data_IF_360998527277
#
_entry.id   IF_360998527277
#
_cell.length_a   1.000
_cell.length_b   1.000
_cell.length_c   1.000
_cell.angle_alpha   90.00
_cell.angle_beta   90.00
_cell.angle_gamma   90.00
#
_symmetry.space_group_name_H-M   'P 1'
#
loop_
_entity.id
_entity.type
_entity.pdbx_description
1 polymer ?
#
# COMPACT_ATOMS: atom_id res chain seq x y z
N UNK A 1 -4.75 -6.01 20.36
CA UNK A 1 -3.82 -5.77 20.87
C UNK A 1 -3.42 -4.48 19.53
N UNK A 2 -2.95 -3.46 20.07
CA UNK A 2 -2.35 -2.65 19.39
C UNK A 2 -1.08 -2.30 19.39
N UNK A 3 0.16 -2.63 18.83
CA UNK A 3 1.54 -1.88 18.98
C UNK A 3 1.60 -0.45 18.52
N UNK A 4 2.42 -0.27 20.23
CA UNK A 4 2.74 1.69 20.35
C UNK A 4 4.44 1.55 19.90
N UNK A 5 4.96 1.89 19.23
CA UNK A 5 6.08 1.92 19.10
C UNK A 5 6.66 3.06 18.79
N UNK A 6 8.07 3.59 18.94
CA UNK A 6 9.06 4.52 18.07
C UNK A 6 10.27 3.97 17.23
N UNK A 7 10.21 3.05 16.81
CA UNK A 7 10.47 2.17 15.85
C UNK A 7 10.10 2.01 14.52
N UNK A 8 10.42 3.34 13.74
CA UNK A 8 10.01 3.05 12.22
C UNK A 8 10.54 2.26 11.42
N UNK A 9 11.08 1.20 11.79
CA UNK A 9 11.92 0.22 11.22
C UNK A 9 10.91 -0.55 10.31
N UNK A 10 11.25 -1.07 9.04
CA UNK A 10 10.16 -1.92 8.45
C UNK A 10 10.22 -3.26 8.75
N UNK A 11 11.10 -3.70 9.79
CA UNK A 11 10.83 -4.97 10.71
C UNK A 11 10.13 -5.21 12.16
N UNK A 12 10.41 -3.99 12.81
CA UNK A 12 9.08 -3.91 13.61
C UNK A 12 7.71 -3.95 13.66
N UNK A 13 7.52 -3.50 12.19
CA UNK A 13 5.64 -3.15 12.01
C UNK A 13 5.60 -4.79 11.58
N UNK A 14 6.57 -5.20 10.63
CA UNK A 14 6.52 -7.37 9.84
C UNK A 14 6.43 -8.11 10.99
N UNK A 15 7.29 -7.55 11.91
CA UNK A 15 6.71 -8.56 13.20
C UNK A 15 5.44 -7.92 14.02
N UNK A 16 4.82 -6.78 14.35
CA UNK A 16 3.89 -6.63 14.66
C UNK A 16 2.97 -7.13 13.74
N UNK A 17 2.79 -7.77 12.45
CA UNK A 17 1.83 -8.20 11.56
C UNK A 17 2.23 -9.76 11.96
N UNK A 18 2.81 -10.13 11.80
CA UNK A 18 3.39 -11.55 12.36
C UNK A 18 2.69 -11.81 13.88
N UNK A 19 2.82 -11.41 14.27
CA UNK A 19 2.17 -11.28 15.69
C UNK A 19 0.54 -11.55 16.11
N UNK A 20 0.15 -10.90 14.66
CA UNK A 20 -1.27 -11.08 14.47
C UNK A 20 -1.78 -9.59 15.25
N UNK A 21 -1.00 -8.30 15.71
CA UNK A 21 -1.52 -7.23 16.41
C UNK A 21 -2.81 -6.59 15.32
N UNK A 22 -3.68 -6.12 15.89
CA UNK A 22 -4.80 -5.61 15.63
C UNK A 22 -4.56 -4.13 14.81
N UNK A 23 -3.04 -3.88 15.04
CA UNK A 23 -2.78 -2.30 14.67
C UNK A 23 -1.49 -2.21 15.19
N UNK A 24 -1.07 -0.86 14.29
CA UNK A 24 0.77 -0.41 15.05
C UNK A 24 0.42 1.27 14.90
N UNK A 25 0.92 1.31 15.65
CA UNK A 25 0.87 3.26 16.06
C UNK A 25 2.55 3.84 16.62
N UNK A 26 2.92 4.36 15.89
CA UNK A 26 4.35 5.24 15.55
C UNK A 26 4.25 6.48 16.59
N UNK A 27 4.94 6.39 17.33
CA UNK A 27 5.14 7.92 18.38
C UNK A 27 6.70 8.78 17.46
N UNK A 28 6.25 9.68 17.66
CA UNK A 28 5.23 10.87 18.35
C UNK A 28 3.63 10.79 17.72
N UNK A 29 2.48 10.28 18.17
CA UNK A 29 1.11 10.44 17.82
C UNK A 29 0.69 11.44 18.21
N UNK A 30 -0.47 12.05 17.72
CA UNK A 30 -1.91 12.70 18.64
C UNK A 30 -2.59 11.90 18.77
N UNK A 31 -3.94 12.25 19.62
CA UNK A 31 -4.95 11.77 19.92
C UNK A 31 -6.00 11.59 18.89
N UNK A 32 -6.06 12.29 17.54
CA UNK A 32 -6.71 11.88 16.46
C UNK A 32 -6.17 10.28 15.51
N UNK A 33 -4.85 10.34 15.60
CA UNK A 33 -3.92 9.60 14.79
C UNK A 33 -4.45 8.09 16.17
N UNK A 34 -4.45 8.22 17.10
CA UNK A 34 -4.82 7.03 18.05
C UNK A 34 -6.31 7.12 17.84
N UNK A 35 -7.39 7.65 17.66
CA UNK A 35 -8.78 7.42 17.53
C UNK A 35 -9.16 6.84 16.24
N UNK A 36 -8.64 7.31 15.32
CA UNK A 36 -8.74 7.20 13.92
C UNK A 36 -8.31 5.18 13.36
N UNK A 37 -7.37 5.21 13.98
CA UNK A 37 -6.76 3.71 14.51
C UNK A 37 -7.74 2.60 15.17
N UNK A 38 -7.97 3.73 15.94
CA UNK A 38 -9.10 2.20 16.86
C UNK A 38 -10.22 2.48 16.56
N UNK A 39 -10.90 3.24 15.88
CA UNK A 39 -12.30 3.11 15.04
C UNK A 39 -12.00 2.71 13.95
N UNK A 40 -11.27 2.66 13.44
CA UNK A 40 -10.75 1.74 11.90
C UNK A 40 -11.03 0.24 12.65
N UNK A 41 -10.37 -0.11 13.53
CA UNK A 41 -9.94 -1.18 14.18
C UNK A 41 -11.56 -1.90 14.48
N UNK A 42 -12.03 -1.13 15.56
CA UNK A 42 -13.69 -1.52 15.90
C UNK A 42 -14.76 -1.62 14.96
N UNK A 43 -14.27 -0.78 13.55
CA UNK A 43 -15.06 -0.68 12.49
C UNK A 43 -15.31 -2.35 11.69
N UNK A 44 -14.06 -2.69 11.38
CA UNK A 44 -13.79 -4.02 11.11
C UNK A 44 -14.31 -4.96 11.70
N UNK A 45 -14.12 -4.88 13.21
CA UNK A 45 -14.71 -6.09 14.03
C UNK A 45 -15.94 -6.06 14.07
N UNK A 46 -16.68 -4.76 13.87
CA UNK A 46 -18.78 -5.10 14.00
C UNK A 46 -18.76 -5.62 12.84
N UNK A 47 -18.13 -5.20 11.60
CA UNK A 47 -18.62 -5.58 10.34
C UNK A 47 -18.34 -7.14 10.28
N UNK A 48 -16.87 -7.14 10.24
CA UNK A 48 -16.47 -8.79 10.71
C UNK A 48 -18.00 -9.74 11.28
N UNK A 49 -19.05 -9.55 12.22
CA UNK A 49 -20.02 -10.33 12.77
C UNK A 49 -21.17 -9.83 11.50
N UNK A 50 -21.39 -9.42 10.39
CA UNK A 50 -22.59 -9.23 9.15
C UNK A 50 -21.97 -9.37 8.09
N UNK A 51 -21.88 -11.02 7.67
CA UNK A 51 -22.20 -11.22 6.22
C UNK A 51 -21.18 -10.54 5.05
N UNK A 52 -19.59 -10.79 5.97
CA UNK A 52 -19.04 -11.00 4.63
C UNK A 52 -17.49 -11.19 5.79
N UNK A 53 -16.44 -12.32 5.58
CA UNK A 53 -15.36 -12.59 5.94
C UNK A 53 -14.09 -11.76 5.59
N UNK A 54 -14.16 -10.48 5.45
CA UNK A 54 -12.73 -9.69 4.94
C UNK A 54 -12.09 -9.58 6.14
N UNK A 55 -11.07 -10.64 5.99
CA UNK A 55 -9.39 -10.40 6.39
C UNK A 55 -9.47 -9.00 6.49
N UNK A 56 -8.42 -8.33 7.30
CA UNK A 56 -7.94 -7.23 7.74
C UNK A 56 -7.32 -6.69 6.13
N UNK A 57 -8.25 -5.85 5.39
CA UNK A 57 -7.81 -5.71 4.03
C UNK A 57 -6.39 -5.29 3.90
N UNK A 58 -5.26 -6.02 3.13
CA UNK A 58 -4.14 -6.56 3.25
C UNK A 58 -3.46 -5.13 2.03
N UNK A 59 -4.33 -5.11 1.70
CA UNK A 59 -4.12 -3.94 0.68
C UNK A 59 -4.49 -2.62 1.55
N UNK A 60 -4.83 -2.33 2.58
CA UNK A 60 -5.17 -0.93 3.08
C UNK A 60 -3.52 -1.07 3.95
N UNK A 61 -2.96 -1.63 4.47
CA UNK A 61 -1.98 -2.49 5.81
C UNK A 61 -0.87 -2.17 4.79
N UNK A 62 -0.73 -2.73 3.31
CA UNK A 62 0.22 -2.42 2.74
C UNK A 62 0.58 -1.06 2.40
N UNK A 63 -0.53 0.05 1.60
CA UNK A 63 -0.74 0.85 1.73
C UNK A 63 0.20 2.38 3.08
N UNK A 64 -0.56 1.75 3.89
CA UNK A 64 0.03 2.41 5.45
C UNK A 64 1.60 2.32 5.23
N UNK A 65 2.37 0.92 5.43
CA UNK A 65 3.40 1.07 4.91
C UNK A 65 4.42 1.54 4.21
N UNK A 66 3.71 1.39 2.75
CA UNK A 66 4.43 2.20 1.73
C UNK A 66 4.85 3.66 2.09
N UNK A 67 3.62 4.29 2.88
CA UNK A 67 3.22 5.83 3.15
C UNK A 67 4.55 5.98 4.44
N UNK A 68 4.48 5.27 5.41
CA UNK A 68 5.61 5.49 6.30
C UNK A 68 7.09 5.09 6.17
N UNK A 69 7.11 4.49 5.04
CA UNK A 69 8.73 4.43 4.18
C UNK A 69 9.11 5.23 3.38
N UNK A 70 7.94 5.95 2.74
CA UNK A 70 7.77 7.14 2.25
C UNK A 70 9.04 7.59 0.76
N UNK A 71 8.76 8.49 -0.01
CA UNK A 71 9.92 8.14 -1.09
C UNK A 71 8.94 8.27 -2.10
N UNK A 72 10.06 8.87 -2.89
CA UNK A 72 9.62 9.19 -4.78
C UNK A 72 8.88 8.34 -5.86
N UNK A 73 9.64 6.64 -4.94
CA UNK A 73 9.08 5.46 -5.70
C UNK A 73 8.14 5.02 -5.03
N UNK A 74 7.81 5.87 -3.58
CA UNK A 74 6.47 4.72 -3.17
C UNK A 74 5.16 5.44 -3.68
N UNK A 75 5.74 6.62 -3.42
CA UNK A 75 4.07 7.36 -4.31
C UNK A 75 3.41 6.79 -5.46
N UNK A 76 5.12 6.62 -6.24
CA UNK A 76 4.27 5.96 -8.24
C UNK A 76 3.87 4.47 -8.15
N UNK A 77 4.36 3.71 -6.57
CA UNK A 77 3.87 2.44 -6.53
C UNK A 77 2.07 2.37 -5.71
N UNK A 78 2.33 3.29 -4.75
CA UNK A 78 0.84 4.06 -4.34
C UNK A 78 -0.33 4.22 -4.95
N UNK A 79 0.06 5.48 -6.30
CA UNK A 79 -0.76 5.66 -7.24
C UNK A 79 -1.17 4.74 -8.28
N UNK A 80 -0.25 3.54 -8.71
CA UNK A 80 -0.44 2.51 -9.38
C UNK A 80 -1.60 1.59 -8.77
N UNK A 81 -1.49 1.32 -7.53
CA UNK A 81 -2.28 0.30 -6.45
C UNK A 81 -3.50 1.44 -6.33
N UNK A 82 -3.72 2.25 -6.54
CA UNK A 82 -4.88 3.28 -6.55
C UNK A 82 -6.14 3.24 -7.56
N UNK A 83 -4.88 3.25 -8.75
CA UNK A 83 -5.52 3.39 -10.10
C UNK A 83 -5.89 1.61 -10.51
N UNK A 84 -5.27 0.87 -10.13
CA UNK A 84 -5.88 -0.48 -10.43
C UNK A 84 -7.71 -0.67 -10.80
N UNK A 85 -7.46 -1.21 -12.28
CA UNK A 85 -8.95 -1.57 -12.85
C UNK A 85 -9.79 -3.21 -11.47
N UNK A 86 -10.76 -3.59 -11.41
CA UNK A 86 -11.09 -5.06 -10.93
C UNK A 86 -10.35 -6.08 -11.67
N UNK A 87 -9.56 -5.79 -12.62
CA UNK A 87 -8.97 -6.95 -13.51
C UNK A 87 -7.28 -6.91 -13.35
N UNK A 88 -7.15 -6.25 -12.28
CA UNK A 88 -5.62 -5.92 -11.72
C UNK A 88 -4.71 -4.89 -12.60
N UNK A 89 -5.86 -4.48 -13.38
CA UNK A 89 -5.27 -3.02 -14.68
C UNK A 89 -4.52 -2.01 -14.46
N UNK A 90 -3.46 -1.59 -14.68
CA UNK A 90 -3.56 -0.03 -14.72
C UNK A 90 -3.45 0.18 -15.95
N UNK A 91 -4.08 1.32 -16.40
CA UNK A 91 -4.37 2.37 -17.36
C UNK A 91 -3.77 3.45 -17.15
N UNK A 92 -2.39 3.83 -17.67
CA UNK A 92 -1.95 5.08 -17.91
C UNK A 92 -0.40 4.88 -18.24
N UNK A 93 0.02 6.05 -19.05
CA UNK A 93 1.58 6.31 -19.31
C UNK A 93 2.42 6.66 -18.47
N UNK A 94 3.79 6.85 -18.86
CA UNK A 94 4.84 7.28 -17.94
C UNK A 94 4.99 8.80 -17.30
N UNK A 95 4.28 9.21 -18.60
CA UNK A 95 4.14 10.91 -18.75
C UNK A 95 3.05 10.95 -18.10
N UNK A 96 1.76 10.56 -18.16
CA UNK A 96 0.14 10.22 -17.04
C UNK A 96 0.39 10.70 -15.46
N UNK A 97 1.74 9.63 -15.35
CA UNK A 97 2.17 9.30 -13.70
C UNK A 97 3.03 10.23 -13.88
N UNK A 98 4.02 10.51 -14.08
CA UNK A 98 4.91 11.86 -14.04
C UNK A 98 4.55 13.03 -14.02
N UNK A 99 3.17 13.85 -14.43
CA UNK A 99 2.40 14.67 -14.45
C UNK A 99 1.66 14.67 -12.98
N UNK A 100 0.81 13.62 -13.12
CA UNK A 100 0.05 13.47 -11.85
C UNK A 100 0.71 13.49 -10.46
N UNK A 101 1.85 12.97 -10.44
CA UNK A 101 2.91 12.83 -9.16
C UNK A 101 3.55 14.46 -9.28
N UNK A 102 3.67 15.16 -10.46
CA UNK A 102 4.71 16.12 -10.34
C UNK A 102 6.06 15.73 -10.22
N UNK A 103 6.72 14.43 -10.57
CA UNK A 103 7.66 13.39 -10.62
C UNK A 103 8.49 13.19 -11.89
N UNK A 104 9.90 13.34 -11.99
CA UNK A 104 10.44 13.26 -12.85
C UNK A 104 10.43 11.96 -13.89
N UNK A 105 10.40 12.39 -15.13
CA UNK A 105 9.88 11.00 -15.94
C UNK A 105 10.62 9.82 -15.88
N UNK A 106 12.24 9.81 -15.78
CA UNK A 106 13.09 9.23 -15.20
C UNK A 106 12.95 7.99 -14.22
N UNK A 107 12.15 9.16 -12.87
CA UNK A 107 11.56 8.51 -11.65
C UNK A 107 10.73 7.49 -11.96
N UNK A 108 9.67 7.70 -12.44
CA UNK A 108 9.18 7.06 -13.11
C UNK A 108 9.00 5.59 -14.24
N UNK A 109 9.79 6.25 -15.04
CA UNK A 109 10.71 4.90 -15.82
C UNK A 109 10.94 3.70 -14.66
N UNK A 110 12.23 4.72 -13.98
CA UNK A 110 12.89 3.55 -13.25
C UNK A 110 11.92 2.69 -12.07
N UNK A 111 10.71 2.96 -11.89
CA UNK A 111 10.02 2.46 -10.88
C UNK A 111 9.34 1.53 -11.38
N UNK A 112 8.75 1.92 -12.77
CA UNK A 112 8.30 0.81 -13.58
C UNK A 112 9.05 -0.35 -13.90
N UNK A 113 9.92 -0.01 -14.68
CA UNK A 113 11.27 -1.29 -14.68
C UNK A 113 11.39 -1.99 -13.86
N UNK A 114 12.27 -1.48 -12.53
CA UNK A 114 12.08 -2.41 -11.17
C UNK A 114 11.11 -3.25 -11.13
N UNK A 115 9.45 -2.79 -11.00
CA UNK A 115 8.71 -3.43 -10.91
C UNK A 115 8.21 -4.88 -12.09
N UNK A 116 8.57 -4.48 -13.54
CA UNK A 116 8.61 -5.49 -14.73
C UNK A 116 9.60 -6.29 -14.06
N UNK A 117 11.23 -6.04 -13.91
CA UNK A 117 12.10 -6.79 -13.70
C UNK A 117 12.05 -7.91 -12.47
N UNK A 118 10.90 -7.61 -11.67
CA UNK A 118 10.77 -8.43 -10.26
C UNK A 118 9.33 -9.21 -10.23
N UNK A 119 9.06 -9.24 -11.88
CA UNK A 119 7.21 -9.31 -12.19
C UNK A 119 6.19 -9.15 -11.59
N UNK A 120 6.30 -7.93 -10.23
CA UNK A 120 5.22 -7.35 -10.25
C UNK A 120 4.20 -6.81 -11.06
N UNK A 121 4.56 -6.18 -12.19
CA UNK A 121 4.00 -6.05 -13.30
C UNK A 121 3.95 -6.75 -14.49
N UNK A 122 3.76 -6.80 -15.67
CA UNK A 122 3.70 -7.27 -16.84
C UNK A 122 2.93 -6.18 -17.63
N UNK A 123 3.95 -5.87 -18.70
CA UNK A 123 3.14 -4.52 -19.87
C UNK A 123 2.29 -5.35 -21.06
N UNK A 124 1.08 -4.93 -20.96
CA UNK A 124 0.19 -5.78 -21.81
C UNK A 124 -0.10 -4.65 -23.32
N UNK A 125 0.44 -3.92 -23.09
CA UNK A 125 0.41 -2.64 -24.48
C UNK A 125 1.04 -1.36 -23.61
N UNK A 126 1.12 -0.58 -24.65
CA UNK A 126 1.62 0.96 -24.02
C UNK A 126 0.64 1.36 -23.23
N UNK A 127 0.64 1.68 -22.10
CA UNK A 127 0.12 2.42 -21.53
C UNK A 127 -0.77 1.72 -20.35
N UNK A 128 -0.68 0.48 -20.75
CA UNK A 128 -1.62 -0.61 -19.91
C UNK A 128 -1.17 -2.08 -18.93
N UNK A 129 -0.67 -1.74 -18.25
CA UNK A 129 -0.19 -2.58 -17.27
C UNK A 129 -0.55 -3.75 -16.55
N UNK A 130 -0.70 -5.16 -16.63
CA UNK A 130 -1.31 -6.04 -15.42
C UNK A 130 -0.40 -6.26 -14.45
N UNK A 131 -1.23 -5.76 -13.00
CA UNK A 131 -0.19 -6.15 -12.05
C UNK A 131 -0.45 -8.18 -11.74
N UNK A 132 0.90 -8.37 -11.23
CA UNK A 132 0.97 -10.09 -10.81
C UNK A 132 0.56 -10.36 -9.23
N UNK A 133 -0.47 -10.94 -9.35
CA UNK A 133 -0.63 -11.66 -7.45
C UNK A 133 0.04 -12.74 -7.34
N UNK A 134 0.75 -13.39 -8.13
CA UNK A 134 1.41 -15.03 -8.19
C UNK A 134 2.88 -14.35 -8.32
N UNK A 135 3.34 -13.99 -6.83
CA UNK A 135 5.19 -14.40 -6.65
C UNK A 135 5.08 -15.63 -6.78
N UNK A 136 5.55 -16.45 -7.72
CA UNK A 136 6.45 -17.50 -8.15
C UNK A 136 7.84 -17.67 -7.48
#
# INVERSE_FOLDING_TARGET
>A
VVIVSAHSESEYLLDAFRLKADGYLLKPFNFHDMLELISSIATQKVTAHKGSAHEPDQREFLLKLLDTIGGRRVEVIEYIINHLDGDLIFHGTYDEVAEALNASKTTVVNTFQVMLEKNVLTRVKNGVYKMNISAT
#
